data_IF_723304557324
#
_entry.id   IF_723304557324
#
_cell.length_a   1.000
_cell.length_b   1.000
_cell.length_c   1.000
_cell.angle_alpha   90.00
_cell.angle_beta   90.00
_cell.angle_gamma   90.00
#
_symmetry.space_group_name_H-M   'P 1'
#
loop_
_entity.id
_entity.type
_entity.pdbx_description
1 polymer ?
#
# COMPACT_ATOMS: atom_id res chain seq x y z
N UNK A 1 32.40 -9.14 -12.49
CA UNK A 1 30.80 -8.95 -12.81
C UNK A 1 30.13 -8.48 -11.94
N UNK A 2 29.83 -7.35 -12.30
CA UNK A 2 28.89 -6.86 -11.10
C UNK A 2 27.46 -7.44 -11.65
N UNK A 3 26.92 -7.81 -10.40
CA UNK A 3 25.32 -8.62 -10.93
C UNK A 3 24.67 -7.91 -11.51
N UNK A 4 23.93 -8.59 -13.08
CA UNK A 4 22.96 -8.14 -13.69
C UNK A 4 21.65 -7.40 -12.77
N UNK A 5 21.86 -5.96 -12.77
CA UNK A 5 20.89 -5.29 -12.14
C UNK A 5 19.20 -5.32 -13.11
N UNK A 6 18.38 -6.34 -12.42
CA UNK A 6 17.50 -6.38 -13.56
C UNK A 6 16.64 -4.94 -13.12
N UNK A 7 16.33 -4.30 -14.18
CA UNK A 7 15.58 -3.29 -14.27
C UNK A 7 13.90 -3.53 -12.77
N UNK A 8 13.85 -2.55 -12.73
CA UNK A 8 12.64 -2.41 -11.67
C UNK A 8 11.60 -2.81 -12.52
N UNK A 9 10.48 -3.47 -12.07
CA UNK A 9 9.16 -3.92 -12.77
C UNK A 9 8.42 -2.82 -11.77
N UNK A 10 7.33 -2.38 -12.84
CA UNK A 10 6.19 -1.65 -11.67
C UNK A 10 4.82 -2.75 -12.01
N UNK A 11 4.35 -2.82 -10.61
CA UNK A 11 3.24 -3.65 -10.84
C UNK A 11 1.68 -2.72 -11.19
N UNK A 12 1.18 -3.02 -12.48
CA UNK A 12 0.93 -2.19 -13.20
C UNK A 12 -1.31 -2.70 -13.24
N UNK A 13 -1.21 -4.11 -13.24
CA UNK A 13 -2.46 -4.47 -13.14
C UNK A 13 -3.39 -4.85 -12.14
N UNK A 14 -4.57 -4.46 -12.32
CA UNK A 14 -4.95 -3.98 -10.57
C UNK A 14 -6.45 -4.37 -10.78
N UNK A 15 -7.15 -5.38 -9.91
CA UNK A 15 -9.09 -5.30 -9.85
C UNK A 15 -9.94 -4.03 -9.96
N UNK A 16 -10.50 -4.29 -10.78
CA UNK A 16 -11.48 -3.50 -11.12
C UNK A 16 -11.00 -2.77 -12.73
N UNK A 17 -9.57 -3.12 -13.38
CA UNK A 17 -9.22 -2.68 -14.77
C UNK A 17 -9.15 -3.59 -15.85
N UNK A 18 -9.50 -3.48 -17.15
CA UNK A 18 -9.77 -4.55 -18.44
C UNK A 18 -8.22 -5.00 -18.21
N UNK A 19 -7.52 -5.74 -19.00
CA UNK A 19 -6.03 -5.97 -18.73
C UNK A 19 -4.95 -5.58 -19.24
N UNK A 20 -6.40 -4.55 -20.44
CA UNK A 20 -5.27 -3.36 -21.55
C UNK A 20 -5.14 -2.24 -20.61
N UNK A 21 -5.73 -2.05 -19.69
CA UNK A 21 -5.66 -0.71 -18.70
C UNK A 21 -4.49 -1.17 -17.52
N UNK A 22 -2.91 -0.22 -18.34
CA UNK A 22 -2.06 -0.34 -17.20
C UNK A 22 -1.99 1.03 -16.28
N UNK A 23 -1.90 1.00 -15.02
CA UNK A 23 -2.04 1.65 -14.06
C UNK A 23 -0.77 1.66 -12.71
N UNK A 24 -0.18 3.01 -13.16
CA UNK A 24 1.27 2.47 -12.06
C UNK A 24 0.80 2.87 -10.49
N UNK A 25 -0.32 3.04 -10.30
CA UNK A 25 -1.08 3.66 -8.98
C UNK A 25 -2.62 3.06 -8.95
N UNK A 26 -2.84 3.00 -7.66
CA UNK A 26 -4.15 2.31 -7.19
C UNK A 26 -4.92 3.60 -5.76
N UNK A 27 -5.86 3.79 -6.23
CA UNK A 27 -6.61 4.43 -5.59
C UNK A 27 -6.68 3.74 -4.02
N UNK A 28 -6.41 4.72 -2.75
CA UNK A 28 -6.82 4.31 -1.81
C UNK A 28 -8.22 4.19 -0.82
N UNK A 29 -8.92 3.44 -1.38
CA UNK A 29 -10.54 3.51 -1.03
C UNK A 29 -10.75 2.14 -0.72
N UNK A 30 -12.11 1.89 -0.06
CA UNK A 30 -12.39 0.83 0.75
C UNK A 30 -14.16 0.89 0.12
N UNK A 31 -14.63 -0.41 0.36
CA UNK A 31 -16.20 -0.61 0.62
C UNK A 31 -16.43 -1.74 1.41
N UNK A 32 -16.58 -1.23 2.47
CA UNK A 32 -17.29 -2.54 3.47
C UNK A 32 -18.61 -3.05 2.83
N UNK A 33 -18.64 -4.44 3.45
CA UNK A 33 -20.34 -5.11 3.14
C UNK A 33 -21.21 -4.32 4.25
N UNK A 34 -22.49 -4.38 3.62
CA UNK A 34 -23.67 -3.64 4.52
C UNK A 34 -24.31 -4.24 5.55
N UNK A 35 -23.55 -5.49 5.87
CA UNK A 35 -24.43 -6.59 6.57
C UNK A 35 -23.72 -5.95 8.23
N UNK A 36 -22.76 -5.39 8.32
CA UNK A 36 -22.12 -5.09 9.81
C UNK A 36 -20.82 -6.07 9.79
N UNK A 37 -20.62 -6.82 8.96
CA UNK A 37 -19.67 -7.58 8.87
C UNK A 37 -18.06 -7.27 8.99
N UNK A 38 -17.70 -6.01 9.01
CA UNK A 38 -16.77 -5.44 8.89
C UNK A 38 -15.80 -6.37 7.60
N UNK A 39 -16.53 -6.85 6.68
CA UNK A 39 -15.48 -7.75 5.63
C UNK A 39 -15.65 -6.54 4.43
N UNK A 40 -14.38 -6.36 3.88
CA UNK A 40 -14.07 -5.27 2.92
C UNK A 40 -14.81 -6.12 1.31
N UNK A 41 -15.89 -5.38 0.59
CA UNK A 41 -16.46 -5.82 -0.34
C UNK A 41 -16.16 -5.05 -1.75
N UNK A 42 -15.19 -4.09 -1.49
CA UNK A 42 -14.93 -3.42 -2.90
C UNK A 42 -13.09 -2.65 -2.51
N UNK A 43 -12.02 -2.55 -2.89
CA UNK A 43 -10.91 -1.77 -3.08
C UNK A 43 -10.09 -1.09 -3.98
N UNK A 44 -9.62 -0.50 -4.14
CA UNK A 44 -9.60 1.02 -5.35
C UNK A 44 -10.26 0.67 -6.50
N UNK A 45 -9.18 0.60 -7.82
CA UNK A 45 -10.72 0.46 -8.76
C UNK A 45 -11.84 0.10 -8.88
N UNK A 46 -11.75 -1.01 -8.00
CA UNK A 46 -12.83 -1.65 -8.06
C UNK A 46 -14.24 -1.17 -7.01
N UNK A 47 -14.11 0.46 -5.99
CA UNK A 47 -14.82 0.99 -5.87
C UNK A 47 -15.19 1.88 -6.18
N UNK A 48 -14.82 2.13 -7.87
CA UNK A 48 -15.73 3.17 -8.59
C UNK A 48 -16.94 2.51 -9.23
N UNK A 49 -16.96 0.75 -8.74
CA UNK A 49 -18.04 0.56 -9.61
C UNK A 49 -19.64 -0.09 -8.41
N UNK A 50 -19.14 0.73 -7.12
CA UNK A 50 -20.10 0.74 -6.29
C UNK A 50 -21.44 1.90 -6.76
N UNK A 51 -22.40 1.40 -6.01
CA UNK A 51 -24.09 2.66 -6.70
C UNK A 51 -23.51 3.40 -5.20
N UNK A 52 -24.35 4.84 -5.54
CA UNK A 52 -24.22 5.86 -4.76
C UNK A 52 -24.45 5.30 -3.13
N UNK A 53 -25.22 4.24 -2.90
CA UNK A 53 -25.59 4.13 -1.31
C UNK A 53 -24.53 3.54 -1.47
N UNK A 54 -23.12 2.78 -1.34
CA UNK A 54 -22.24 2.43 -1.07
C UNK A 54 -21.26 3.40 -0.13
N UNK A 55 -20.44 2.57 1.32
CA UNK A 55 -20.19 3.51 2.27
C UNK A 55 -18.87 3.38 2.27
N UNK A 56 -18.04 4.22 1.45
CA UNK A 56 -17.28 4.49 0.77
C UNK A 56 -16.35 4.83 1.55
N UNK A 57 -14.59 4.55 1.99
CA UNK A 57 -14.08 5.13 3.39
C UNK A 57 -12.56 5.15 2.16
N UNK A 58 -12.29 6.62 2.23
CA UNK A 58 -11.26 7.11 1.49
C UNK A 58 -10.42 8.14 2.31
N UNK A 59 -9.34 8.71 1.79
CA UNK A 59 -8.53 10.01 2.66
C UNK A 59 -7.96 9.50 3.70
N UNK A 60 -8.37 8.23 4.20
CA UNK A 60 -7.91 7.35 5.78
C UNK A 60 -6.68 8.18 6.07
N UNK A 61 -5.67 7.98 4.83
CA UNK A 61 -4.35 8.26 5.23
C UNK A 61 -3.56 9.54 5.88
N UNK A 62 -4.69 10.71 5.56
CA UNK A 62 -4.58 11.80 6.40
C UNK A 62 -5.14 11.80 7.81
N UNK A 63 -6.32 11.20 8.28
CA UNK A 63 -6.15 10.89 9.18
C UNK A 63 -5.26 9.64 10.11
N UNK A 64 -4.32 9.51 10.13
CA UNK A 64 -3.22 8.78 10.22
C UNK A 64 -2.52 10.04 11.10
N UNK A 65 -2.24 11.16 10.36
CA UNK A 65 -1.36 12.20 11.01
C UNK A 65 -2.11 12.27 12.65
N UNK A 66 -1.34 12.82 13.33
CA UNK A 66 -1.86 13.01 14.29
C UNK A 66 -2.24 14.63 14.83
N UNK A 67 -1.41 15.02 13.72
CA UNK A 67 -1.48 16.66 13.62
C UNK A 67 -2.52 17.12 12.58
N UNK A 68 -3.04 16.42 11.81
CA UNK A 68 -4.28 16.85 10.93
C UNK A 68 -5.59 16.92 11.55
N UNK A 69 -6.33 17.74 11.03
CA UNK A 69 -7.84 18.05 11.79
C UNK A 69 -8.22 18.83 10.80
N UNK A 70 -9.51 17.13 10.87
CA UNK A 70 -10.55 17.41 10.03
C UNK A 70 -11.88 18.22 10.46
N UNK A 71 -12.50 19.57 9.92
CA UNK A 71 -13.50 20.30 10.85
C UNK A 71 -14.97 19.50 10.71
N UNK A 72 -14.94 18.58 9.86
CA UNK A 72 -15.78 17.80 9.73
C UNK A 72 -16.79 17.02 10.45
N UNK A 73 -17.55 17.10 11.07
CA UNK A 73 -18.72 16.59 12.38
C UNK A 73 -18.79 14.62 12.12
N UNK A 74 -18.58 14.04 11.33
CA UNK A 74 -18.72 12.68 10.66
C UNK A 74 -17.08 12.35 9.96
N UNK A 75 -16.37 12.98 10.34
CA UNK A 75 -14.43 12.94 10.51
C UNK A 75 -14.21 11.33 11.18
N UNK A 76 -13.47 11.10 10.38
CA UNK A 76 -13.31 9.49 11.23
C UNK A 76 -12.24 9.52 12.39
N UNK A 77 -12.60 8.37 13.50
CA UNK A 77 -11.34 8.90 14.10
C UNK A 77 -10.52 8.29 13.92
N UNK A 78 -9.18 8.35 14.40
CA UNK A 78 -7.45 7.75 14.23
C UNK A 78 -7.69 6.42 14.17
N UNK A 79 -8.63 5.51 15.32
CA UNK A 79 -8.68 4.26 15.05
C UNK A 79 -9.33 3.57 13.88
N UNK A 80 -10.26 4.36 13.55
CA UNK A 80 -11.27 4.45 12.10
C UNK A 80 -10.24 4.26 11.45
N UNK A 81 -9.58 4.78 11.38
CA UNK A 81 -8.09 4.92 9.69
C UNK A 81 -7.53 4.32 10.31
N UNK A 82 -6.67 3.85 10.83
CA UNK A 82 -5.89 2.39 11.50
C UNK A 82 -6.65 1.41 10.88
N UNK A 83 -7.95 0.91 11.16
CA UNK A 83 -8.53 -0.08 10.80
C UNK A 83 -8.60 0.04 9.52
N UNK A 84 -9.11 0.86 8.32
CA UNK A 84 -9.59 1.19 7.29
C UNK A 84 -7.60 1.29 6.12
N UNK A 85 -6.64 1.78 6.60
CA UNK A 85 -5.41 1.77 6.48
C UNK A 85 -4.85 -0.01 6.30
N UNK A 86 -5.21 -0.35 7.58
CA UNK A 86 -4.38 -1.51 7.40
C UNK A 86 -5.09 -2.64 6.59
N UNK A 87 -6.75 -2.67 6.63
CA UNK A 87 -7.82 -3.51 5.63
C UNK A 87 -7.26 -3.05 3.83
N UNK A 88 -6.86 -1.74 3.87
CA UNK A 88 -6.65 -1.19 2.76
C UNK A 88 -5.06 -2.45 1.93
N UNK A 89 -4.45 -1.95 2.94
CA UNK A 89 -2.40 -2.99 2.90
C UNK A 89 -3.33 -4.18 2.55
N UNK A 90 -3.69 -5.11 3.67
CA UNK A 90 -4.29 -6.18 3.03
C UNK A 90 -4.90 -6.96 1.91
N UNK A 91 -5.82 -5.98 1.03
CA UNK A 91 -6.01 -5.94 0.23
C UNK A 91 -4.74 -6.37 -0.63
N UNK A 92 -3.65 -5.15 -0.90
CA UNK A 92 -2.93 -4.75 -1.39
C UNK A 92 -1.99 -5.93 -1.79
N UNK A 93 -1.54 -6.61 -0.45
CA UNK A 93 -0.99 -8.07 0.16
C UNK A 93 -1.11 -8.87 -0.67
N UNK A 94 -2.37 -9.07 -0.69
CA UNK A 94 -3.30 -10.74 -1.13
C UNK A 94 -3.23 -10.37 -2.84
N UNK A 95 -2.90 -9.61 -3.14
CA UNK A 95 -2.88 -8.87 -4.88
C UNK A 95 -1.57 -9.10 -4.94
N UNK A 96 -0.55 -8.89 -4.25
CA UNK A 96 0.78 -9.04 -4.50
C UNK A 96 1.28 -10.43 -4.24
N UNK A 97 0.51 -11.13 -3.36
CA UNK A 97 0.69 -12.47 -2.88
C UNK A 97 0.26 -13.52 -4.29
N UNK A 98 -0.77 -12.92 -4.56
CA UNK A 98 -1.37 -13.55 -5.85
C UNK A 98 -0.26 -13.35 -6.93
N UNK A 99 -0.23 -12.14 -7.34
CA UNK A 99 0.37 -12.35 -8.43
C UNK A 99 1.77 -12.58 -8.37
N UNK A 100 2.35 -12.83 -7.44
CA UNK A 100 3.63 -13.43 -7.09
C UNK A 100 3.95 -15.18 -6.95
N UNK A 101 2.58 -15.37 -6.75
CA UNK A 101 2.06 -16.79 -6.75
C UNK A 101 2.43 -17.88 -8.24
N UNK A 102 1.84 -16.54 -9.08
CA UNK A 102 1.29 -16.69 -10.54
C UNK A 102 2.59 -16.61 -11.34
N UNK A 103 3.30 -15.69 -11.24
CA UNK A 103 4.72 -14.97 -11.77
C UNK A 103 5.68 -15.93 -11.65
N UNK A 104 6.33 -16.28 -9.76
CA UNK A 104 7.39 -16.70 -9.41
C UNK A 104 6.98 -17.93 -8.29
N UNK A 105 7.25 -19.41 -9.47
CA UNK A 105 7.45 -20.49 -8.42
C UNK A 105 8.23 -20.28 -6.91
N UNK A 106 8.01 -20.75 -6.13
CA UNK A 106 8.40 -20.39 -4.73
C UNK A 106 9.01 -19.68 -4.06
N UNK A 107 8.43 -18.62 -4.58
CA UNK A 107 8.55 -16.83 -4.00
C UNK A 107 8.88 -16.72 -2.61
N UNK A 108 7.18 -17.49 -1.73
CA UNK A 108 7.70 -17.68 -0.16
C UNK A 108 9.16 -18.25 0.02
N UNK A 109 9.80 -19.12 -0.58
CA UNK A 109 11.16 -19.50 0.22
C UNK A 109 12.40 -18.58 -0.19
N UNK A 110 11.70 -17.52 -1.13
CA UNK A 110 12.93 -16.53 -1.70
C UNK A 110 13.11 -15.70 -0.42
N UNK A 111 14.36 -14.75 -0.56
CA UNK A 111 14.74 -13.60 0.61
C UNK A 111 13.65 -12.37 0.05
N UNK A 112 12.71 -12.08 0.64
CA UNK A 112 12.07 -10.70 -0.15
C UNK A 112 11.66 -9.54 1.44
N UNK A 113 12.77 -8.34 0.46
CA UNK A 113 12.30 -6.92 1.86
C UNK A 113 11.47 -6.03 0.99
N UNK A 114 10.35 -6.26 1.68
CA UNK A 114 9.50 -5.24 1.44
C UNK A 114 9.71 -3.45 1.82
N UNK A 115 10.12 -2.74 1.37
CA UNK A 115 10.23 -1.55 1.57
C UNK A 115 9.29 -0.53 1.18
N UNK A 116 9.18 0.08 2.41
CA UNK A 116 7.80 1.16 2.33
C UNK A 116 9.09 2.75 2.75
N UNK A 117 8.01 3.44 1.47
CA UNK A 117 8.15 5.15 2.29
C UNK A 117 7.51 5.38 3.25
N UNK A 118 7.56 6.33 3.52
CA UNK A 118 6.62 7.62 4.55
C UNK A 118 6.45 9.00 4.06
N UNK A 119 5.31 9.64 4.10
CA UNK A 119 5.03 10.99 4.17
C UNK A 119 6.66 11.27 4.66
N UNK A 120 6.54 12.57 4.14
CA UNK A 120 7.77 13.77 4.72
C UNK A 120 7.37 14.64 5.85
N UNK A 121 5.99 14.45 5.99
CA UNK A 121 5.91 15.14 7.38
C UNK A 121 5.58 14.25 8.73
N UNK A 122 5.57 12.94 8.25
CA UNK A 122 5.49 11.43 9.36
C UNK A 122 6.67 11.39 10.01
N UNK A 123 7.77 12.13 11.17
CA UNK A 123 8.81 12.10 11.60
C UNK A 123 9.36 11.63 12.56
N UNK A 124 7.76 11.53 13.81
CA UNK A 124 8.07 10.97 14.78
C UNK A 124 8.04 8.94 14.86
N UNK A 125 8.68 8.70 15.99
CA UNK A 125 9.56 7.73 16.06
C UNK A 125 8.38 6.29 16.15
N UNK A 126 7.37 7.13 16.94
CA UNK A 126 6.01 6.74 17.35
C UNK A 126 5.40 6.13 16.17
N UNK A 127 4.90 7.47 14.95
CA UNK A 127 4.19 7.34 13.73
C UNK A 127 4.75 6.00 12.82
N UNK A 128 6.19 6.19 13.02
CA UNK A 128 7.06 4.96 12.06
C UNK A 128 6.69 3.48 12.92
N UNK A 129 6.79 3.59 14.11
CA UNK A 129 6.56 2.26 14.25
C UNK A 129 4.75 1.82 14.57
N UNK A 130 4.11 2.38 14.25
CA UNK A 130 2.38 2.51 14.43
C UNK A 130 2.26 1.91 12.77
N UNK A 131 3.21 2.78 12.18
CA UNK A 131 2.95 2.65 10.25
C UNK A 131 3.47 1.02 9.98
N UNK A 132 4.39 0.74 10.62
CA UNK A 132 5.01 -0.56 10.61
C UNK A 132 4.22 -1.60 11.62
N UNK A 133 3.41 -1.58 12.40
CA UNK A 133 2.95 -2.31 13.10
C UNK A 133 1.36 -2.56 11.88
N UNK A 134 1.36 -1.45 11.77
CA UNK A 134 -0.28 -1.70 10.61
C UNK A 134 0.23 -2.32 9.61
N UNK A 135 1.63 -2.35 8.38
CA UNK A 135 1.71 -3.47 7.26
C UNK A 135 1.73 -4.65 7.90
N UNK A 136 2.75 -4.67 8.89
CA UNK A 136 3.22 -6.01 9.37
C UNK A 136 1.70 -6.90 9.81
N UNK A 137 0.91 -5.90 10.53
CA UNK A 137 -0.87 -6.57 10.85
C UNK A 137 -1.09 -7.04 9.36
N UNK A 138 -1.26 -6.22 8.38
CA UNK A 138 -1.83 -6.46 6.87
C UNK A 138 -1.09 -7.65 6.29
N UNK A 139 -0.15 -8.39 6.49
CA UNK A 139 0.73 -9.38 6.19
C UNK A 139 1.60 -9.07 5.37
N UNK A 140 2.15 -8.69 5.23
CA UNK A 140 3.39 -7.68 4.70
C UNK A 140 4.84 -8.86 5.75
N UNK A 141 5.42 -9.25 5.45
CA UNK A 141 7.02 -9.84 6.05
C UNK A 141 6.57 -11.34 6.28
N UNK A 142 5.37 -11.79 6.71
CA UNK A 142 5.24 -13.08 7.12
C UNK A 142 5.07 -14.23 6.10
N UNK A 143 4.89 -14.32 5.17
CA UNK A 143 4.81 -14.92 4.06
C UNK A 143 5.43 -16.27 3.58
N UNK A 144 6.88 -15.49 4.51
CA UNK A 144 7.88 -16.59 4.33
C UNK A 144 9.23 -16.30 5.24
N UNK A 145 9.92 -17.52 5.84
CA UNK A 145 10.73 -17.07 6.95
C UNK A 145 11.78 -16.08 6.94
N UNK A 146 12.13 -15.86 5.86
CA UNK A 146 12.70 -14.88 4.97
C UNK A 146 12.37 -13.50 4.73
N UNK A 147 11.34 -13.07 4.65
CA UNK A 147 10.30 -12.29 4.30
C UNK A 147 10.68 -11.02 5.45
N UNK A 148 11.11 -9.93 5.03
CA UNK A 148 10.89 -8.80 6.03
C UNK A 148 10.12 -7.51 5.33
N UNK A 149 9.94 -6.79 6.38
CA UNK A 149 9.69 -4.89 6.54
C UNK A 149 10.41 -4.34 6.64
N UNK A 150 10.85 -3.46 6.00
CA UNK A 150 11.58 -2.21 5.69
C UNK A 150 11.13 -0.88 6.12
N UNK A 151 10.71 -0.12 6.81
CA UNK A 151 10.77 1.64 6.39
C UNK A 151 12.06 1.87 6.30
N UNK A 152 12.39 2.58 5.52
CA UNK A 152 13.75 2.84 4.67
C UNK A 152 13.56 4.58 4.19
N UNK A 153 12.63 5.23 4.14
CA UNK A 153 12.81 6.40 3.30
C UNK A 153 11.54 7.02 3.46
N UNK A 154 11.54 8.55 3.56
CA UNK A 154 10.67 9.19 2.91
C UNK A 154 10.20 9.25 1.32
N UNK A 155 8.96 9.36 1.15
CA UNK A 155 8.90 9.80 -0.58
C UNK A 155 9.62 10.70 -0.78
N UNK A 156 9.80 11.53 -0.32
CA UNK A 156 10.72 12.44 -0.72
C UNK A 156 11.91 12.12 -1.55
N UNK A 157 12.70 11.82 -0.04
CA UNK A 157 14.02 10.94 -0.23
C UNK A 157 13.92 9.65 -1.48
N UNK A 158 12.53 8.51 -1.44
CA UNK A 158 12.90 8.12 -2.43
C UNK A 158 12.66 8.68 -4.28
N UNK A 159 11.52 9.92 -4.31
CA UNK A 159 12.02 10.11 -5.69
C UNK A 159 12.99 10.89 -5.84
N UNK A 160 14.04 11.75 -4.92
CA UNK A 160 15.45 12.01 -5.24
C UNK A 160 16.27 11.10 -5.46
N UNK A 161 16.40 10.18 -5.05
CA UNK A 161 16.97 8.86 -5.22
C UNK A 161 16.93 8.54 -6.64
N UNK A 162 15.71 8.05 -6.83
CA UNK A 162 14.90 7.91 -8.24
C UNK A 162 15.68 8.90 -9.45
N UNK A 163 15.22 10.27 -9.28
CA UNK A 163 15.41 10.94 -10.24
C UNK A 163 17.11 11.43 -10.36
N UNK A 164 17.67 11.13 -9.37
CA UNK A 164 18.90 11.27 -9.40
C UNK A 164 19.76 9.95 -10.47
N UNK A 165 19.04 8.63 -10.06
CA UNK A 165 19.98 7.67 -11.17
C UNK A 165 19.20 8.18 -12.90
N UNK A 166 17.81 8.24 -13.33
CA UNK A 166 17.67 9.32 -14.27
C UNK A 166 18.78 9.90 -15.12
N UNK A 167 19.29 10.98 -14.29
CA UNK A 167 20.02 11.67 -14.62
C UNK A 167 21.70 11.16 -15.31
N UNK A 168 22.09 9.73 -14.03
CA UNK A 168 23.80 9.47 -14.54
C UNK A 168 22.96 8.45 -15.50
N UNK A 169 22.09 7.68 -16.18
CA UNK A 169 22.06 6.73 -16.67
C UNK A 169 22.26 7.50 -19.03
N UNK A 170 21.63 8.90 -18.75
CA UNK A 170 21.56 9.82 -19.39
C UNK A 170 23.13 10.27 -20.07
N UNK A 171 23.75 9.77 -19.72
CA UNK A 171 25.80 10.02 -19.70
C UNK A 171 26.54 8.77 -20.41
#
# INVERSE_FOLDING_TARGET
MAPDRAEPKTLQHWPGKMISELANKVGSCLAYEADGSRRVKSWGFVCDQEDETADIKDLFKLHLDPQYRDGRPDAPSHEDAQRWFQDYLRCIHDHIEQTFSDSYPRWRSQKLEVLCSVPTTWKSPSMIAELERLIKGAGFGSDGRDHRVTIGLTEAEAAAVYASKQQFEVR
#
